data_IF_165782300735
#
_entry.id   IF_165782300735
#
_cell.length_a   1.000
_cell.length_b   1.000
_cell.length_c   1.000
_cell.angle_alpha   90.00
_cell.angle_beta   90.00
_cell.angle_gamma   90.00
#
_symmetry.space_group_name_H-M   'P 1'
#
loop_
_entity.id
_entity.type
_entity.pdbx_description
1 polymer ?
#
# COMPACT_ATOMS: atom_id res chain seq x y z
N UNK A 1 -9.20 -83.91 33.49
CA UNK A 1 -9.79 -82.71 31.86
C UNK A 1 -10.21 -81.48 32.75
N UNK A 2 -9.14 -80.77 33.31
CA UNK A 2 -9.69 -79.32 33.28
C UNK A 2 -8.72 -78.51 32.53
N UNK A 3 -9.36 -77.76 31.17
CA UNK A 3 -8.47 -76.43 30.59
C UNK A 3 -7.75 -75.29 30.96
N UNK A 4 -6.40 -75.48 30.83
CA UNK A 4 -6.03 -74.04 31.35
C UNK A 4 -6.45 -72.93 30.50
N UNK A 5 -7.41 -71.76 30.91
CA UNK A 5 -7.39 -71.07 29.97
C UNK A 5 -6.18 -70.05 29.85
N UNK A 6 -5.68 -69.79 28.84
CA UNK A 6 -4.45 -68.76 28.40
C UNK A 6 -4.97 -67.11 29.03
N UNK A 7 -4.41 -66.98 30.01
CA UNK A 7 -4.37 -65.26 30.29
C UNK A 7 -4.44 -64.53 29.12
N UNK A 8 -5.50 -63.75 28.64
CA UNK A 8 -5.70 -62.96 27.75
C UNK A 8 -5.43 -61.27 28.39
N UNK A 9 -4.38 -60.85 28.46
CA UNK A 9 -4.49 -59.37 28.53
C UNK A 9 -4.59 -58.47 27.74
N UNK A 10 -6.48 -58.29 27.68
CA UNK A 10 -6.39 -57.23 26.73
C UNK A 10 -6.66 -55.87 27.78
N UNK A 11 -5.53 -54.88 27.64
CA UNK A 11 -4.55 -53.67 28.22
C UNK A 11 -6.02 -52.50 27.32
N UNK A 12 -6.91 -52.32 28.14
CA UNK A 12 -7.66 -50.96 27.02
C UNK A 12 -6.78 -49.93 28.25
N UNK A 13 -6.23 -48.97 27.22
CA UNK A 13 -5.21 -48.09 27.58
C UNK A 13 -6.56 -46.55 27.10
N UNK A 14 -6.34 -45.72 28.14
CA UNK A 14 -6.96 -44.27 28.03
C UNK A 14 -7.28 -43.78 26.89
N UNK A 15 -8.04 -43.67 25.92
CA UNK A 15 -8.42 -42.43 25.00
C UNK A 15 -8.04 -40.71 25.22
N UNK A 16 -7.62 -40.17 24.95
CA UNK A 16 -7.14 -38.98 24.77
C UNK A 16 -7.51 -38.82 23.26
N UNK A 17 -8.62 -37.48 23.19
CA UNK A 17 -9.10 -37.44 22.00
C UNK A 17 -8.59 -37.23 20.52
N UNK A 18 -7.94 -37.95 19.36
CA UNK A 18 -7.55 -37.46 18.22
C UNK A 18 -7.23 -36.55 17.99
N UNK A 19 -7.75 -35.65 17.71
CA UNK A 19 -7.67 -34.08 18.23
C UNK A 19 -6.51 -33.25 18.42
N UNK A 20 -6.33 -33.90 20.08
CA UNK A 20 -5.05 -32.96 20.52
C UNK A 20 -3.47 -33.95 20.31
N UNK A 21 -3.25 -34.70 19.33
CA UNK A 21 -2.54 -35.71 19.25
C UNK A 21 -1.86 -35.16 17.97
N UNK A 22 -2.69 -34.76 16.77
CA UNK A 22 -2.69 -34.03 15.74
C UNK A 22 -1.85 -32.28 15.59
N UNK A 23 -2.39 -31.78 17.00
CA UNK A 23 -1.55 -30.55 17.19
C UNK A 23 0.14 -30.65 17.02
N UNK A 24 0.33 -31.50 18.22
CA UNK A 24 1.47 -31.85 18.64
C UNK A 24 2.56 -32.73 17.51
N UNK A 25 2.31 -33.01 16.62
CA UNK A 25 2.57 -33.87 15.64
C UNK A 25 3.23 -35.70 16.10
N UNK A 26 2.12 -36.00 17.39
CA UNK A 26 2.25 -37.59 17.66
C UNK A 26 1.55 -38.03 16.61
N UNK A 27 2.09 -39.53 16.17
CA UNK A 27 1.73 -40.97 15.87
C UNK A 27 1.57 -41.87 16.66
N UNK A 28 0.97 -42.71 16.90
CA UNK A 28 0.23 -43.47 17.32
C UNK A 28 1.07 -44.83 17.13
N UNK A 29 1.85 -44.97 18.03
CA UNK A 29 2.25 -46.67 17.31
C UNK A 29 1.92 -47.71 18.41
N UNK A 30 1.31 -48.58 17.89
CA UNK A 30 0.49 -49.48 18.69
C UNK A 30 1.61 -50.69 18.25
N UNK A 31 2.07 -51.27 19.68
CA UNK A 31 2.63 -52.66 19.78
C UNK A 31 2.36 -53.97 20.73
N UNK A 32 1.42 -54.59 20.33
CA UNK A 32 0.66 -55.47 20.81
C UNK A 32 1.34 -56.62 20.86
N UNK A 33 2.13 -57.22 22.01
CA UNK A 33 2.90 -58.61 22.46
C UNK A 33 2.22 -59.42 22.86
N UNK A 34 1.40 -60.15 22.06
CA UNK A 34 1.36 -61.55 22.12
C UNK A 34 2.06 -62.84 22.26
N UNK A 35 2.15 -63.42 23.35
CA UNK A 35 2.67 -64.68 23.55
C UNK A 35 2.21 -65.97 23.03
N UNK A 36 2.62 -66.29 21.79
CA UNK A 36 2.74 -67.27 21.49
C UNK A 36 1.98 -69.23 22.33
N UNK A 37 0.97 -69.95 21.96
CA UNK A 37 0.82 -71.13 22.73
C UNK A 37 1.81 -71.90 22.54
N UNK A 38 2.82 -71.68 23.50
CA UNK A 38 4.28 -72.55 23.54
C UNK A 38 5.14 -71.60 23.89
N UNK A 39 4.96 -71.01 24.05
CA UNK A 39 6.55 -69.78 25.01
C UNK A 39 7.12 -69.48 24.18
N UNK A 40 7.78 -69.08 22.92
CA UNK A 40 8.84 -69.04 22.44
C UNK A 40 8.26 -67.68 20.97
N UNK A 41 7.40 -67.80 20.80
CA UNK A 41 6.80 -66.44 19.95
C UNK A 41 6.68 -64.92 20.03
N UNK A 42 6.85 -63.95 19.79
CA UNK A 42 6.22 -63.02 20.31
C UNK A 42 5.61 -62.54 18.62
N UNK A 43 4.11 -61.74 18.60
CA UNK A 43 3.67 -61.18 17.61
C UNK A 43 4.20 -59.77 17.88
N UNK A 44 4.16 -58.89 17.26
CA UNK A 44 4.41 -57.80 17.34
C UNK A 44 3.64 -57.25 15.58
N UNK A 45 2.32 -56.24 16.52
CA UNK A 45 1.52 -56.09 15.55
C UNK A 45 1.93 -54.15 15.45
N UNK A 46 1.92 -53.56 13.76
CA UNK A 46 2.30 -52.11 13.81
C UNK A 46 1.02 -51.74 12.93
N UNK A 47 0.49 -51.28 13.56
CA UNK A 47 -0.80 -50.28 12.94
C UNK A 47 -0.31 -48.83 12.71
N UNK A 48 -0.97 -48.73 11.52
CA UNK A 48 -0.58 -47.12 10.89
C UNK A 48 -1.88 -46.31 10.69
N UNK A 49 -2.44 -45.75 11.73
CA UNK A 49 -3.24 -45.10 11.99
C UNK A 49 -3.62 -43.84 11.00
N UNK A 50 -2.33 -43.23 10.76
CA UNK A 50 -2.49 -42.54 9.38
C UNK A 50 -2.69 -42.77 7.98
N UNK A 51 -3.05 -41.73 7.25
CA UNK A 51 -3.74 -42.35 6.04
C UNK A 51 -2.56 -42.15 4.83
N UNK A 52 -1.18 -41.90 5.45
CA UNK A 52 0.05 -42.10 4.40
C UNK A 52 0.37 -43.40 4.24
N UNK A 53 0.95 -44.12 3.62
CA UNK A 53 1.46 -45.33 3.00
C UNK A 53 2.73 -45.20 3.81
N UNK A 54 3.22 -46.74 4.71
CA UNK A 54 4.66 -47.06 4.92
C UNK A 54 5.32 -47.95 3.91
N UNK A 55 6.77 -47.11 3.75
CA UNK A 55 7.70 -47.60 2.02
C UNK A 55 8.46 -48.86 2.74
N UNK A 56 9.05 -48.15 4.06
CA UNK A 56 10.10 -49.37 3.77
C UNK A 56 10.65 -49.26 5.71
N UNK A 57 11.06 -50.11 5.94
CA UNK A 57 11.32 -50.20 7.54
C UNK A 57 13.43 -50.93 7.33
N UNK A 58 14.12 -49.84 8.45
CA UNK A 58 15.36 -50.50 8.54
C UNK A 58 16.02 -50.26 9.62
N UNK A 59 17.03 -51.25 10.13
CA UNK A 59 17.49 -51.20 11.55
C UNK A 59 19.16 -51.51 11.61
N UNK A 60 19.49 -50.66 12.92
CA UNK A 60 20.84 -50.13 13.25
C UNK A 60 20.60 -50.63 14.56
N UNK A 61 22.28 -51.35 14.89
CA UNK A 61 22.65 -51.25 16.28
C UNK A 61 23.11 -50.14 17.43
N UNK A 62 22.93 -49.36 18.18
CA UNK A 62 23.59 -48.60 19.13
C UNK A 62 24.44 -48.09 19.13
N UNK A 63 25.35 -47.42 18.51
CA UNK A 63 26.29 -45.94 18.69
C UNK A 63 25.99 -44.99 18.43
N UNK A 64 25.06 -43.99 18.43
CA UNK A 64 25.35 -42.42 18.17
C UNK A 64 24.23 -42.88 17.03
N UNK A 65 23.52 -41.80 16.75
CA UNK A 65 22.44 -41.03 16.09
C UNK A 65 23.59 -40.22 15.14
N UNK A 66 23.93 -40.95 14.13
CA UNK A 66 25.04 -40.29 12.94
C UNK A 66 25.16 -41.10 11.83
N UNK A 67 25.19 -41.07 10.62
CA UNK A 67 25.56 -42.32 10.07
C UNK A 67 24.79 -42.06 8.34
N UNK A 68 25.08 -41.15 7.65
CA UNK A 68 24.81 -41.05 6.28
C UNK A 68 25.74 -41.89 5.83
N UNK A 69 25.31 -41.98 4.44
CA UNK A 69 24.41 -42.72 3.35
C UNK A 69 24.45 -44.26 3.06
N UNK A 70 22.97 -44.28 1.86
CA UNK A 70 23.05 -44.87 0.67
C UNK A 70 22.29 -45.61 0.80
N UNK A 71 21.04 -45.72 -0.21
CA UNK A 71 21.02 -46.34 -1.43
C UNK A 71 19.56 -45.16 -2.33
N UNK A 72 20.09 -45.40 -3.78
CA UNK A 72 19.42 -44.83 -4.72
C UNK A 72 17.57 -44.88 -5.18
N UNK A 73 17.14 -44.18 -5.70
CA UNK A 73 15.23 -44.23 -5.65
C UNK A 73 14.85 -45.09 -6.32
N UNK A 74 16.00 -45.65 -7.61
CA UNK A 74 15.61 -46.50 -8.77
C UNK A 74 14.79 -48.02 -8.67
N UNK A 75 15.09 -48.19 -6.80
CA UNK A 75 15.00 -49.77 -6.63
C UNK A 75 13.38 -50.45 -5.96
N UNK A 76 12.60 -49.23 -5.78
CA UNK A 76 11.40 -50.18 -5.12
C UNK A 76 10.16 -50.65 -5.74
N UNK A 77 10.04 -52.07 -5.85
CA UNK A 77 9.15 -52.76 -6.01
C UNK A 77 9.34 -53.78 -5.27
N UNK A 78 8.02 -54.64 -5.07
CA UNK A 78 7.38 -55.42 -4.38
C UNK A 78 8.15 -56.79 -3.67
N UNK A 79 9.55 -56.32 -4.06
CA UNK A 79 10.70 -57.64 -3.52
C UNK A 79 11.66 -57.07 -2.31
N UNK A 80 10.81 -56.52 -1.90
CA UNK A 80 11.53 -55.99 -0.15
C UNK A 80 12.15 -56.80 0.51
N UNK A 81 13.34 -56.99 0.67
CA UNK A 81 13.91 -58.62 1.41
C UNK A 81 14.07 -57.62 2.61
N UNK A 82 13.33 -57.91 3.95
CA UNK A 82 13.54 -57.89 5.44
C UNK A 82 14.86 -58.84 5.61
N UNK A 83 16.02 -58.38 6.66
CA UNK A 83 17.01 -58.50 7.01
C UNK A 83 16.69 -58.66 8.41
N UNK A 84 16.03 -59.89 8.67
CA UNK A 84 15.69 -60.12 10.64
C UNK A 84 17.26 -60.23 10.86
N UNK A 85 17.04 -60.49 12.58
CA UNK A 85 18.26 -60.61 13.20
C UNK A 85 18.41 -61.62 13.50
N UNK A 86 19.60 -61.93 13.50
CA UNK A 86 20.51 -63.39 13.31
C UNK A 86 19.36 -64.26 14.68
N UNK A 87 18.84 -65.14 14.50
CA UNK A 87 17.98 -65.93 15.16
C UNK A 87 16.12 -65.47 14.79
N UNK A 88 15.99 -64.93 13.93
CA UNK A 88 14.36 -64.11 14.07
C UNK A 88 14.23 -64.37 12.41
N UNK A 89 13.05 -64.92 12.22
CA UNK A 89 12.42 -65.04 10.87
C UNK A 89 11.47 -63.61 10.61
N UNK A 90 10.98 -63.05 9.67
CA UNK A 90 10.63 -61.87 9.32
C UNK A 90 9.18 -62.45 8.16
N UNK A 91 8.38 -61.64 8.23
CA UNK A 91 6.87 -62.51 7.24
C UNK A 91 6.25 -60.92 7.23
N UNK A 92 5.87 -60.42 6.37
CA UNK A 92 4.96 -59.67 5.75
C UNK A 92 3.34 -59.99 5.54
N UNK A 93 2.29 -59.11 6.32
CA UNK A 93 0.80 -60.04 5.68
C UNK A 93 0.27 -58.19 5.23
N UNK A 94 -0.08 -58.49 4.48
CA UNK A 94 -1.44 -57.29 4.65
C UNK A 94 -2.73 -57.23 5.55
N UNK A 95 -2.42 -56.11 6.73
CA UNK A 95 -3.62 -56.09 7.30
C UNK A 95 -5.21 -55.62 6.70
N UNK A 96 -6.44 -55.83 7.35
CA UNK A 96 -7.38 -55.67 6.67
C UNK A 96 -8.49 -54.34 6.36
N UNK A 97 -7.18 -53.16 7.14
CA UNK A 97 -7.54 -52.11 6.96
C UNK A 97 -6.38 -51.13 6.36
N UNK A 98 -5.37 -51.08 4.90
CA UNK A 98 -4.38 -50.85 4.80
C UNK A 98 -2.79 -50.38 5.69
N UNK A 99 -3.00 -51.31 6.53
CA UNK A 99 -1.80 -51.51 7.57
C UNK A 99 -0.51 -52.53 7.17
N UNK A 100 0.33 -52.59 7.53
CA UNK A 100 1.08 -53.72 7.12
C UNK A 100 2.18 -54.27 8.15
N UNK A 101 1.12 -55.95 8.22
CA UNK A 101 1.31 -56.30 9.52
C UNK A 101 2.89 -56.71 9.51
N UNK A 102 3.86 -56.52 10.43
CA UNK A 102 5.56 -57.22 10.49
C UNK A 102 5.34 -58.17 11.59
N UNK A 103 5.29 -59.56 10.65
CA UNK A 103 5.38 -60.72 12.07
C UNK A 103 6.50 -60.99 12.07
N UNK A 104 7.43 -61.18 13.21
CA UNK A 104 8.60 -61.42 13.77
C UNK A 104 8.46 -62.46 14.76
N UNK A 105 9.38 -64.05 15.03
CA UNK A 105 9.32 -65.20 14.99
C UNK A 105 10.96 -65.49 15.79
N UNK A 106 11.38 -65.50 17.06
CA UNK A 106 11.91 -65.45 17.60
C UNK A 106 12.10 -66.90 18.01
N UNK A 107 13.28 -67.82 17.88
CA UNK A 107 13.08 -69.06 18.58
C UNK A 107 14.24 -69.32 20.00
N UNK A 108 13.44 -69.72 21.10
CA UNK A 108 14.54 -69.87 22.01
C UNK A 108 13.66 -68.70 23.61
N UNK A 109 13.55 -69.31 24.56
CA UNK A 109 13.62 -68.63 25.96
C UNK A 109 15.20 -67.09 26.41
N UNK A 110 14.92 -65.83 25.57
CA UNK A 110 16.03 -65.13 26.15
C UNK A 110 15.76 -63.72 24.86
N UNK A 111 15.09 -63.95 24.11
CA UNK A 111 15.58 -63.05 23.08
C UNK A 111 14.04 -61.80 23.29
N UNK A 112 14.84 -60.94 24.10
CA UNK A 112 13.96 -59.40 24.12
C UNK A 112 14.65 -58.31 22.93
N UNK A 113 12.95 -57.88 22.05
CA UNK A 113 13.62 -56.88 21.00
C UNK A 113 14.05 -55.63 22.13
N UNK A 114 15.20 -54.76 22.16
CA UNK A 114 15.26 -54.03 22.70
C UNK A 114 15.28 -52.28 21.86
N UNK A 115 14.96 -52.33 20.96
CA UNK A 115 14.72 -50.85 20.11
C UNK A 115 14.63 -51.56 18.83
N UNK A 116 13.95 -50.93 18.12
CA UNK A 116 13.68 -50.93 16.39
C UNK A 116 13.99 -49.18 15.90
N UNK A 117 14.22 -49.49 14.61
CA UNK A 117 14.07 -47.96 13.76
C UNK A 117 12.98 -48.13 12.54
N UNK A 118 12.56 -47.17 12.21
CA UNK A 118 11.35 -47.36 11.03
C UNK A 118 12.14 -46.17 10.00
N UNK A 119 12.58 -46.62 8.74
CA UNK A 119 12.71 -45.40 8.01
C UNK A 119 11.56 -45.09 6.61
N UNK A 120 10.37 -44.42 7.36
CA UNK A 120 9.61 -44.18 6.00
C UNK A 120 10.00 -43.29 4.77
N UNK A 121 10.18 -43.90 3.57
CA UNK A 121 10.29 -42.40 2.75
C UNK A 121 8.77 -42.07 1.88
N UNK A 122 8.66 -41.02 1.98
CA UNK A 122 7.25 -40.03 1.56
C UNK A 122 7.84 -40.46 0.21
N UNK A 123 7.07 -40.64 -1.18
CA UNK A 123 6.72 -39.79 -2.31
C UNK A 123 6.61 -38.42 -2.77
N UNK A 124 5.83 -37.99 -1.38
CA UNK A 124 5.31 -36.73 -1.23
C UNK A 124 6.82 -35.57 -1.41
N UNK A 125 7.97 -34.75 -2.37
CA UNK A 125 8.44 -33.55 -2.20
C UNK A 125 8.49 -33.31 -0.54
N UNK A 126 7.39 -33.31 -0.40
CA UNK A 126 6.64 -32.46 1.33
C UNK A 126 7.58 -33.01 2.32
N UNK A 127 8.23 -34.69 2.60
CA UNK A 127 8.71 -35.03 3.44
C UNK A 127 10.03 -35.98 3.46
N UNK A 128 10.36 -35.17 3.32
CA UNK A 128 11.99 -35.60 2.67
C UNK A 128 12.58 -36.03 4.35
N UNK A 129 12.84 -37.63 4.02
CA UNK A 129 13.54 -38.25 5.27
C UNK A 129 13.46 -37.95 6.40
N UNK A 130 13.06 -38.40 7.26
CA UNK A 130 12.86 -38.12 8.85
C UNK A 130 13.43 -39.43 9.33
N UNK A 131 14.45 -40.01 10.65
CA UNK A 131 14.50 -40.83 10.75
C UNK A 131 13.85 -40.87 11.72
N UNK A 132 13.27 -42.68 12.29
CA UNK A 132 12.26 -42.22 13.50
C UNK A 132 12.87 -43.34 14.37
N UNK A 133 14.05 -42.81 15.45
CA UNK A 133 14.04 -43.55 16.22
C UNK A 133 13.31 -44.15 17.32
N UNK A 134 12.79 -45.34 17.54
CA UNK A 134 11.84 -45.35 18.70
C UNK A 134 12.57 -46.31 19.87
N UNK A 135 12.43 -46.05 21.16
CA UNK A 135 13.36 -46.16 22.21
C UNK A 135 12.33 -46.92 23.34
N UNK A 136 12.88 -47.84 23.73
CA UNK A 136 11.95 -48.87 25.14
C UNK A 136 12.11 -47.94 26.07
N UNK A 137 11.60 -47.19 26.64
CA UNK A 137 11.94 -46.77 28.14
C UNK A 137 11.90 -47.55 29.16
N UNK A 138 10.60 -49.04 29.41
CA UNK A 138 10.04 -49.96 30.23
C UNK A 138 9.20 -50.58 29.56
N UNK A 139 8.76 -52.04 30.40
CA UNK A 139 8.22 -52.98 29.22
C UNK A 139 7.09 -52.87 28.84
N UNK A 140 6.22 -52.01 28.35
CA UNK A 140 5.37 -51.74 27.97
C UNK A 140 4.69 -50.29 27.14
N UNK A 141 5.81 -49.77 26.98
CA UNK A 141 5.18 -48.27 26.33
C UNK A 141 6.08 -47.76 25.37
N UNK A 142 5.99 -47.85 24.23
CA UNK A 142 6.63 -47.03 22.69
C UNK A 142 6.66 -45.90 22.45
N UNK A 143 7.18 -44.64 23.12
CA UNK A 143 6.59 -43.67 22.18
C UNK A 143 7.34 -42.46 21.35
N UNK A 144 6.89 -41.87 20.32
CA UNK A 144 7.77 -41.51 19.23
C UNK A 144 7.41 -39.85 18.57
N UNK A 145 8.59 -39.23 18.70
CA UNK A 145 8.39 -37.61 18.82
C UNK A 145 8.84 -37.76 16.89
N UNK A 146 7.95 -37.24 16.60
CA UNK A 146 8.62 -36.78 14.60
C UNK A 146 9.70 -35.45 14.74
N UNK A 147 10.55 -35.51 13.89
CA UNK A 147 11.56 -34.40 13.31
C UNK A 147 10.29 -33.49 12.97
N UNK A 148 9.40 -32.44 13.30
CA UNK A 148 9.34 -31.42 12.87
C UNK A 148 9.92 -30.67 11.86
N UNK A 149 9.58 -31.25 10.60
CA UNK A 149 10.25 -29.78 9.63
C UNK A 149 9.75 -28.54 10.17
N UNK A 150 10.19 -27.77 11.34
CA UNK A 150 9.92 -26.66 11.25
C UNK A 150 9.52 -25.41 10.09
N UNK A 151 8.89 -25.22 9.52
CA UNK A 151 8.89 -24.58 8.40
C UNK A 151 9.43 -22.84 9.73
N UNK A 152 10.79 -22.28 8.52
CA UNK A 152 11.50 -21.11 8.96
C UNK A 152 11.19 -20.31 8.22
N UNK A 153 10.89 -20.33 6.83
CA UNK A 153 10.55 -19.67 6.02
C UNK A 153 9.42 -18.50 6.50
N UNK A 154 9.69 -17.08 6.18
CA UNK A 154 8.22 -15.86 6.44
C UNK A 154 7.48 -15.55 5.34
N UNK A 155 6.57 -15.64 5.27
CA UNK A 155 5.94 -14.91 3.95
C UNK A 155 6.12 -13.87 3.81
N UNK A 156 6.16 -13.41 2.16
CA UNK A 156 7.20 -12.60 1.29
C UNK A 156 6.22 -11.94 0.95
N UNK A 157 5.69 -10.86 1.01
CA UNK A 157 4.55 -9.74 0.47
C UNK A 157 4.71 -8.65 0.40
N UNK A 158 4.21 -8.41 -0.93
CA UNK A 158 4.56 -6.66 -1.32
C UNK A 158 3.03 -6.07 -0.84
N UNK A 159 2.84 -5.03 -0.23
CA UNK A 159 1.28 -3.68 -0.11
C UNK A 159 1.66 -3.10 -0.86
N UNK A 160 0.39 -3.05 -1.95
CA UNK A 160 -0.12 -1.93 -2.37
C UNK A 160 -1.31 -0.94 -2.07
N UNK A 161 -1.35 0.14 -2.32
CA UNK A 161 -2.29 1.16 -1.81
C UNK A 161 -3.32 1.39 -3.03
N UNK A 162 -4.75 2.19 -2.76
CA UNK A 162 -5.18 2.62 -4.32
C UNK A 162 -6.49 3.53 -3.54
N UNK A 163 -6.49 5.29 -3.53
CA UNK A 163 -5.38 5.29 -4.38
C UNK A 163 -3.75 5.65 -3.52
N UNK A 164 -2.89 5.54 -4.30
CA UNK A 164 -1.24 5.34 -3.95
C UNK A 164 -0.79 7.35 -3.31
N UNK A 165 -1.78 8.01 -3.69
CA UNK A 165 -2.05 9.52 -3.38
C UNK A 165 -3.12 10.47 -3.69
N UNK A 166 -3.08 11.22 -3.16
CA UNK A 166 -4.81 12.56 -3.48
C UNK A 166 -4.64 13.41 -3.33
N UNK A 167 -5.25 14.55 -3.67
CA UNK A 167 -5.36 16.33 -2.84
C UNK A 167 -5.78 16.24 -1.49
N UNK A 168 -5.20 16.71 -0.54
CA UNK A 168 -5.63 16.88 0.56
C UNK A 168 -6.82 18.39 0.59
N UNK A 169 -7.98 17.67 0.42
CA UNK A 169 -9.28 18.59 0.18
C UNK A 169 -10.31 18.71 1.45
N UNK A 170 -9.16 18.06 2.58
CA UNK A 170 -10.32 18.02 3.83
C UNK A 170 -11.17 16.98 4.02
N UNK A 171 -12.03 16.06 2.91
CA UNK A 171 -12.49 15.96 2.92
C UNK A 171 -12.38 14.11 3.20
N UNK A 172 -12.92 12.87 3.30
CA UNK A 172 -12.31 11.42 3.40
C UNK A 172 -12.33 10.57 2.55
N UNK A 173 -11.13 10.00 2.27
CA UNK A 173 -11.12 9.20 0.76
C UNK A 173 -10.60 7.97 0.92
N UNK A 174 -11.31 6.88 0.66
CA UNK A 174 -10.73 5.36 1.07
C UNK A 174 -9.93 5.22 0.25
N UNK A 175 -9.11 3.83 1.00
CA UNK A 175 -7.85 3.67 0.74
C UNK A 175 -8.28 2.12 0.98
N UNK A 176 -7.97 1.24 -0.27
CA UNK A 176 -7.57 -0.24 -0.45
C UNK A 176 -6.60 -0.61 -0.48
N UNK A 177 -6.07 -1.26 0.51
CA UNK A 177 -5.19 -2.14 0.93
C UNK A 177 -5.22 -3.28 -0.33
N UNK A 178 -4.18 -3.90 -1.06
CA UNK A 178 -3.82 -4.77 -1.86
C UNK A 178 -2.56 -5.83 -1.34
N UNK A 179 -2.43 -6.53 -1.12
CA UNK A 179 -1.10 -7.68 -0.71
C UNK A 179 -1.32 -8.77 -2.15
N UNK A 180 0.28 -8.66 -2.39
CA UNK A 180 0.55 -9.46 -3.35
C UNK A 180 1.81 -10.13 -2.83
N UNK A 181 1.87 -11.77 -2.90
CA UNK A 181 3.15 -12.21 -2.49
C UNK A 181 2.60 -14.17 -2.46
N UNK A 182 3.64 -14.70 -2.55
CA UNK A 182 3.07 -16.24 -2.14
C UNK A 182 4.14 -16.51 -0.81
N UNK A 183 3.73 -17.56 0.15
CA UNK A 183 4.67 -18.25 0.90
C UNK A 183 4.90 -19.67 0.30
N UNK A 184 6.07 -20.54 0.71
CA UNK A 184 6.14 -21.42 -0.02
C UNK A 184 5.89 -22.70 0.48
N UNK A 185 5.33 -22.85 1.62
CA UNK A 185 4.32 -24.39 2.70
C UNK A 185 2.95 -23.74 2.45
N UNK A 186 2.55 -22.33 2.87
CA UNK A 186 1.24 -22.32 2.90
C UNK A 186 -0.06 -21.49 2.03
N UNK A 187 -1.20 -21.26 1.87
CA UNK A 187 -1.30 -21.32 0.57
C UNK A 187 -2.60 -19.82 1.21
N UNK A 188 -2.63 -19.61 2.42
CA UNK A 188 -3.67 -18.90 3.29
C UNK A 188 -3.21 -18.49 4.59
N UNK A 189 -2.17 -17.51 4.51
CA UNK A 189 -1.65 -17.05 5.88
C UNK A 189 -2.26 -15.82 6.73
N UNK A 190 -2.61 -15.73 7.83
CA UNK A 190 -2.87 -14.81 8.36
C UNK A 190 -2.24 -13.40 8.19
N UNK A 191 -3.25 -12.22 8.40
CA UNK A 191 -3.03 -11.01 7.69
C UNK A 191 -3.64 -10.06 8.80
N UNK A 192 -2.64 -9.10 9.32
CA UNK A 192 -3.19 -7.94 10.16
C UNK A 192 -2.88 -6.59 10.01
N UNK A 193 -3.60 -5.65 9.72
CA UNK A 193 -3.24 -4.47 9.64
C UNK A 193 -2.81 -4.07 11.19
N UNK A 194 -1.62 -3.20 10.88
CA UNK A 194 -0.63 -3.40 12.42
C UNK A 194 -0.87 -1.88 12.73
N UNK A 195 -0.11 -0.98 12.00
CA UNK A 195 -0.31 0.88 11.92
C UNK A 195 -0.86 1.14 11.05
N UNK A 196 -1.02 2.27 11.52
CA UNK A 196 -1.41 3.46 9.85
C UNK A 196 -0.75 4.56 10.90
N UNK A 197 0.46 5.04 10.42
CA UNK A 197 1.45 6.25 11.06
C UNK A 197 1.38 7.46 10.08
N UNK A 198 1.22 8.99 10.75
CA UNK A 198 1.49 9.90 9.81
C UNK A 198 2.71 10.62 10.13
N UNK A 199 3.34 10.99 9.17
CA UNK A 199 4.58 12.34 9.39
C UNK A 199 4.37 13.35 10.33
N UNK A 200 3.07 13.44 10.20
CA UNK A 200 2.82 14.64 11.19
C UNK A 200 2.55 14.15 12.78
N UNK A 201 2.91 15.14 13.86
CA UNK A 201 2.82 14.90 15.25
C UNK A 201 1.58 14.96 15.70
N UNK A 202 1.00 15.97 14.97
CA UNK A 202 -0.81 15.94 15.39
C UNK A 202 -1.73 15.02 15.16
N UNK A 203 -1.24 13.69 14.18
CA UNK A 203 -2.27 12.83 13.65
C UNK A 203 -2.93 11.57 14.69
N UNK A 204 -4.23 11.85 14.61
CA UNK A 204 -4.76 10.85 15.20
C UNK A 204 -5.96 10.23 14.75
N UNK A 205 -5.30 8.40 14.94
CA UNK A 205 -6.66 7.60 14.78
C UNK A 205 -8.07 7.74 15.26
N UNK A 206 -8.87 7.47 14.56
CA UNK A 206 -10.13 8.21 14.92
C UNK A 206 -10.32 9.26 14.74
N UNK A 207 -9.94 10.39 14.50
CA UNK A 207 -10.35 11.47 14.27
C UNK A 207 -9.71 11.69 12.50
N UNK A 208 -8.94 11.08 12.37
CA UNK A 208 -8.04 11.27 10.72
C UNK A 208 -8.17 10.26 9.84
N UNK A 209 -8.57 8.91 10.63
CA UNK A 209 -9.07 7.59 10.41
C UNK A 209 -10.11 7.09 10.52
N UNK A 210 -11.05 7.11 9.64
CA UNK A 210 -12.34 5.92 9.86
C UNK A 210 -12.48 4.70 9.35
N UNK A 211 -12.99 4.09 9.83
CA UNK A 211 -13.57 2.21 9.63
C UNK A 211 -12.50 1.55 9.20
N UNK A 212 -10.92 1.65 10.01
CA UNK A 212 -9.96 1.22 10.26
C UNK A 212 -10.14 0.28 11.37
N UNK A 213 -9.99 -1.13 11.30
CA UNK A 213 -10.25 -1.99 12.16
C UNK A 213 -8.41 -2.73 12.84
N UNK A 214 -7.39 -2.01 13.22
CA UNK A 214 -6.05 -2.54 13.93
C UNK A 214 -6.29 -3.89 14.60
N UNK A 215 -5.56 -4.92 14.06
CA UNK A 215 -4.93 -5.89 14.49
C UNK A 215 -6.18 -6.89 13.78
N UNK A 216 -6.67 -6.66 12.72
CA UNK A 216 -7.88 -7.15 11.85
C UNK A 216 -7.15 -7.40 10.40
N UNK A 217 -7.49 -8.28 9.66
CA UNK A 217 -7.68 -8.06 7.57
C UNK A 217 -8.52 -7.10 7.36
N UNK A 218 -8.47 -6.17 7.66
CA UNK A 218 -9.28 -4.61 7.34
C UNK A 218 -8.13 -4.10 6.02
N UNK A 219 -8.73 -4.36 4.74
CA UNK A 219 -8.31 -3.64 3.60
C UNK A 219 -8.72 -2.42 2.80
N UNK A 220 -9.96 -1.57 3.66
CA UNK A 220 -10.69 -0.48 3.08
C UNK A 220 -10.89 0.04 4.68
N UNK A 221 -9.91 1.43 4.60
CA UNK A 221 -10.19 2.34 5.64
C UNK A 221 -10.43 3.73 4.77
N UNK A 222 -11.12 4.95 5.46
CA UNK A 222 -11.17 6.23 5.23
C UNK A 222 -9.64 7.10 5.66
N UNK A 223 -9.26 7.64 5.00
CA UNK A 223 -8.29 8.71 5.56
C UNK A 223 -8.79 10.09 4.97
N UNK A 224 -8.67 11.50 6.18
CA UNK A 224 -8.74 12.68 5.87
C UNK A 224 -8.07 13.46 5.47
N UNK A 225 -8.57 14.03 4.28
CA UNK A 225 -7.40 14.76 3.13
C UNK A 225 -6.72 16.13 3.39
N UNK A 226 -6.25 15.98 4.48
CA UNK A 226 -5.25 16.60 5.25
C UNK A 226 -3.60 16.74 4.87
N UNK A 227 -3.12 17.27 4.11
CA UNK A 227 -1.42 16.64 3.92
C UNK A 227 -0.44 16.64 4.54
N UNK A 228 0.04 15.46 4.12
CA UNK A 228 0.54 14.25 5.10
C UNK A 228 1.62 13.37 3.85
N UNK A 229 2.31 12.66 4.64
CA UNK A 229 2.90 11.31 3.94
C UNK A 229 2.22 10.28 5.30
N UNK A 230 1.41 9.26 5.00
CA UNK A 230 1.20 7.59 6.02
C UNK A 230 1.98 6.72 5.47
N UNK A 231 2.20 5.68 6.73
CA UNK A 231 2.97 4.69 6.37
C UNK A 231 2.03 3.59 6.77
N UNK A 232 1.74 2.87 6.12
CA UNK A 232 0.22 1.74 6.12
C UNK A 232 1.33 0.55 6.41
N UNK A 233 1.17 -0.59 7.50
CA UNK A 233 2.18 -1.54 7.63
C UNK A 233 1.01 -3.08 7.81
N UNK A 234 1.31 -4.23 7.35
CA UNK A 234 0.48 -5.42 7.64
C UNK A 234 1.70 -6.49 7.94
N UNK A 235 1.22 -7.37 8.83
CA UNK A 235 1.98 -8.29 9.19
C UNK A 235 0.84 -9.56 8.61
N UNK A 236 2.13 -10.39 8.55
CA UNK A 236 1.60 -11.63 7.80
C UNK A 236 2.36 -12.83 8.65
N UNK A 237 1.45 -13.93 8.80
CA UNK A 237 1.47 -14.79 9.77
C UNK A 237 1.38 -16.22 9.22
N UNK A 238 2.08 -17.02 9.27
CA UNK A 238 2.12 -18.23 8.53
C UNK A 238 1.41 -19.09 9.16
N UNK A 239 0.93 -20.95 9.08
CA UNK A 239 0.81 -21.59 9.85
C UNK A 239 1.99 -21.82 11.11
N UNK A 240 3.20 -22.02 10.31
CA UNK A 240 4.19 -22.52 11.34
C UNK A 240 3.84 -21.06 12.65
N UNK A 241 3.84 -20.16 12.27
CA UNK A 241 3.92 -19.26 13.06
C UNK A 241 5.17 -17.73 12.80
N UNK A 242 5.73 -17.85 11.44
CA UNK A 242 6.66 -16.85 10.84
C UNK A 242 6.05 -15.87 9.98
N UNK A 243 6.62 -14.77 10.91
CA UNK A 243 6.00 -13.72 10.48
C UNK A 243 7.03 -13.01 9.38
N UNK A 244 5.97 -12.31 8.69
CA UNK A 244 6.25 -10.97 7.54
C UNK A 244 6.04 -9.79 7.86
N UNK A 245 6.50 -8.58 7.26
CA UNK A 245 5.47 -7.32 7.37
C UNK A 245 5.81 -7.17 6.38
N UNK A 246 4.80 -6.20 5.29
CA UNK A 246 4.58 -5.19 4.21
C UNK A 246 4.10 -4.47 4.83
N UNK A 247 4.93 -3.29 4.04
CA UNK A 247 4.84 -1.69 4.45
C UNK A 247 4.31 -0.79 2.80
N UNK A 248 3.38 0.01 2.69
CA UNK A 248 3.26 1.49 1.66
C UNK A 248 3.20 2.90 2.56
N UNK A 249 3.39 3.21 1.30
CA UNK A 249 3.40 4.65 1.87
C UNK A 249 2.35 5.47 0.91
N UNK A 250 1.62 6.63 1.66
CA UNK A 250 0.32 7.08 1.11
C UNK A 250 0.31 8.28 1.03
N UNK A 251 0.84 8.84 0.20
CA UNK A 251 0.62 10.29 0.24
C UNK A 251 -0.80 11.94 -0.72
N UNK A 252 -0.87 12.28 1.06
CA UNK A 252 -2.13 13.31 0.84
C UNK A 252 -1.33 14.82 0.97
N UNK A 253 -1.32 15.28 -0.65
CA UNK A 253 -0.77 16.51 -1.20
C UNK A 253 -0.99 17.73 -0.77
N UNK A 254 -0.60 18.55 -1.22
CA UNK A 254 -1.43 19.90 -0.69
C UNK A 254 -2.59 20.33 -2.17
N UNK A 255 -3.37 21.25 -1.14
CA UNK A 255 -4.27 20.99 -2.18
C UNK A 255 -3.67 22.55 -3.28
N UNK A 256 -4.13 21.62 -4.44
CA UNK A 256 -4.21 22.82 -5.58
C UNK A 256 -4.90 23.71 -5.55
N UNK A 257 -4.22 25.48 -5.91
CA UNK A 257 -5.07 26.64 -5.80
C UNK A 257 -5.37 26.89 -7.70
N UNK A 258 -6.74 26.89 -7.56
CA UNK A 258 -7.26 27.06 -8.73
C UNK A 258 -8.45 28.12 -8.25
N UNK A 259 -8.21 29.13 -7.52
CA UNK A 259 -8.84 30.43 -7.24
C UNK A 259 -8.05 31.70 -8.22
N UNK A 260 -8.42 32.41 -9.07
CA UNK A 260 -7.69 33.74 -9.49
C UNK A 260 -7.55 34.22 -8.68
N UNK A 261 -6.60 35.44 -8.47
CA UNK A 261 -6.32 36.57 -7.88
C UNK A 261 -7.65 37.96 -7.94
N UNK A 262 -8.23 38.27 -6.58
CA UNK A 262 -8.60 39.37 -7.35
C UNK A 262 -8.21 40.80 -7.89
N UNK A 263 -8.29 41.20 -8.99
CA UNK A 263 -7.88 42.89 -9.25
C UNK A 263 -8.50 44.35 -9.05
N UNK A 264 -8.39 45.02 -8.43
CA UNK A 264 -8.92 46.20 -8.74
C UNK A 264 -8.16 47.23 -9.38
N UNK A 265 -8.13 48.18 -10.14
CA UNK A 265 -7.67 49.09 -11.21
C UNK A 265 -8.28 50.96 -10.93
N UNK A 266 -7.21 51.71 -10.44
CA UNK A 266 -7.77 52.70 -10.34
C UNK A 266 -6.92 53.42 -10.87
N UNK A 267 -7.25 54.68 -11.83
CA UNK A 267 -5.95 55.45 -13.16
C UNK A 267 -6.36 57.03 -12.73
N UNK A 268 -5.17 57.41 -12.33
CA UNK A 268 -5.44 59.01 -12.15
C UNK A 268 -4.43 59.89 -13.21
N UNK A 269 -4.89 60.92 -13.87
CA UNK A 269 -6.09 61.13 -13.94
C UNK A 269 -6.64 60.45 -14.75
N UNK A 270 -7.77 60.13 -15.07
CA UNK A 270 -9.18 58.92 -16.14
C UNK A 270 -9.35 60.12 -16.78
N UNK A 271 -9.34 61.29 -16.57
CA UNK A 271 -9.74 62.35 -18.24
C UNK A 271 -8.49 63.26 -18.38
N UNK A 272 -7.71 63.48 -19.45
CA UNK A 272 -7.36 64.09 -19.79
C UNK A 272 -7.30 65.47 -20.35
N UNK A 273 -7.33 66.55 -20.40
CA UNK A 273 -7.74 67.99 -21.17
C UNK A 273 -6.26 67.64 -22.80
N UNK A 274 -7.18 67.87 -24.02
CA UNK A 274 -6.27 68.18 -25.22
C UNK A 274 -4.82 69.02 -24.85
N UNK A 275 -3.97 68.78 -24.95
CA UNK A 275 -2.69 69.58 -25.24
C UNK A 275 -1.59 69.45 -26.55
N UNK A 276 -1.70 68.16 -27.08
CA UNK A 276 -0.75 67.73 -27.79
C UNK A 276 0.37 67.32 -27.34
N UNK A 277 0.29 66.96 -25.88
CA UNK A 277 1.64 66.61 -25.23
C UNK A 277 1.51 65.67 -24.28
N UNK A 278 2.30 64.65 -23.92
CA UNK A 278 2.34 63.49 -22.93
C UNK A 278 2.19 63.92 -21.90
N UNK A 279 1.20 63.41 -21.25
CA UNK A 279 0.46 63.52 -20.05
C UNK A 279 0.93 62.24 -19.18
N UNK A 280 1.25 62.42 -17.92
CA UNK A 280 1.56 60.95 -17.01
C UNK A 280 -0.17 60.76 -16.47
N UNK A 281 0.17 59.35 -16.47
CA UNK A 281 -1.15 58.52 -15.52
C UNK A 281 -0.63 57.80 -15.05
N UNK A 282 -1.17 57.77 -13.55
CA UNK A 282 -0.49 56.71 -12.49
C UNK A 282 -2.15 55.39 -12.34
N UNK A 283 -1.02 54.48 -12.00
CA UNK A 283 -2.30 53.34 -11.67
C UNK A 283 -2.04 53.13 -10.26
N UNK A 284 -2.79 52.76 -9.17
CA UNK A 284 -2.87 51.96 -8.39
C UNK A 284 -3.85 50.56 -8.47
N UNK A 285 -2.83 50.17 -7.67
CA UNK A 285 -3.57 48.41 -8.15
C UNK A 285 -4.04 47.86 -6.62
N UNK A 286 -4.79 47.26 -6.67
CA UNK A 286 -5.38 46.39 -4.98
C UNK A 286 -5.68 44.71 -5.73
N UNK A 287 -4.60 44.15 -5.13
CA UNK A 287 -4.67 42.51 -5.51
C UNK A 287 -4.87 41.71 -3.77
N UNK A 288 -6.05 41.07 -3.98
CA UNK A 288 -5.92 39.85 -3.52
C UNK A 288 -6.25 38.40 -3.97
N UNK A 289 -5.49 37.51 -2.75
CA UNK A 289 -5.56 36.41 -3.35
C UNK A 289 -6.58 35.27 -2.05
N UNK A 290 -6.99 34.07 -1.86
CA UNK A 290 -7.56 33.46 -1.44
C UNK A 290 -6.48 32.75 -0.49
N UNK A 291 -5.33 32.07 -1.36
CA UNK A 291 -4.34 31.05 -0.79
C UNK A 291 -2.88 31.98 -1.17
N UNK A 292 -2.82 32.48 -2.05
CA UNK A 292 -1.24 33.55 -2.53
C UNK A 292 -1.27 35.14 -1.40
N UNK A 293 -0.77 34.84 -0.76
CA UNK A 293 -0.67 36.47 -0.08
C UNK A 293 -0.08 37.52 -0.50
N UNK A 294 1.13 36.94 -2.02
CA UNK A 294 1.71 38.45 -2.45
C UNK A 294 1.33 38.00 -4.40
N UNK A 295 0.29 37.72 -4.41
CA UNK A 295 -0.29 38.10 -5.63
C UNK A 295 0.28 39.07 -7.04
N UNK A 296 0.69 38.86 -7.61
CA UNK A 296 1.64 39.45 -8.64
C UNK A 296 1.09 40.30 -9.73
N UNK A 297 1.42 41.57 -10.29
CA UNK A 297 0.44 41.79 -11.13
C UNK A 297 1.72 42.74 -12.29
N UNK A 298 0.58 43.08 -13.64
CA UNK A 298 1.98 43.70 -14.75
C UNK A 298 1.13 44.32 -15.95
N UNK A 299 1.77 45.19 -16.39
CA UNK A 299 0.44 46.24 -17.53
C UNK A 299 1.02 45.41 -19.00
N UNK A 300 -0.25 44.72 -19.41
CA UNK A 300 -0.07 44.00 -20.14
C UNK A 300 -0.73 44.63 -21.69
N UNK A 301 -1.37 45.85 -21.69
CA UNK A 301 -1.96 46.40 -22.40
C UNK A 301 -2.29 47.73 -23.08
N UNK A 302 -1.83 49.03 -23.35
CA UNK A 302 -2.44 49.79 -23.26
C UNK A 302 -2.44 50.14 -25.58
N UNK A 303 -4.18 50.11 -25.86
CA UNK A 303 -4.45 50.35 -27.01
C UNK A 303 -5.69 51.50 -26.84
N UNK A 304 -5.92 52.49 -28.26
CA UNK A 304 -6.75 53.23 -28.13
C UNK A 304 -7.96 53.02 -29.11
N UNK A 305 -9.01 53.85 -29.07
CA UNK A 305 -10.31 53.56 -30.08
C UNK A 305 -9.91 55.04 -31.32
N UNK A 306 -8.68 55.51 -31.13
CA UNK A 306 -8.02 55.90 -32.21
C UNK A 306 -8.08 55.34 -33.42
N UNK A 307 -8.11 55.42 -34.72
CA UNK A 307 -7.40 54.73 -36.06
C UNK A 307 -6.14 54.79 -35.99
N UNK A 308 -5.24 56.47 -35.87
CA UNK A 308 -4.06 56.65 -35.93
C UNK A 308 -2.99 56.50 -34.83
N UNK A 309 -3.73 55.50 -33.66
CA UNK A 309 -2.91 55.04 -32.72
C UNK A 309 -1.97 53.87 -32.72
N UNK A 310 -0.85 54.46 -32.27
CA UNK A 310 0.21 53.70 -32.48
C UNK A 310 1.06 53.46 -30.76
N UNK A 311 1.01 52.33 -30.07
CA UNK A 311 2.00 52.52 -29.11
C UNK A 311 3.26 53.66 -29.12
N UNK A 312 4.30 53.31 -29.66
CA UNK A 312 5.09 54.18 -29.94
C UNK A 312 5.16 55.51 -29.99
N UNK A 313 3.76 55.99 -30.79
CA UNK A 313 3.28 57.58 -30.59
C UNK A 313 2.73 57.97 -29.81
N UNK A 314 2.27 57.21 -29.28
CA UNK A 314 0.60 57.84 -28.21
C UNK A 314 1.21 57.46 -26.93
N UNK A 315 1.97 56.61 -26.27
CA UNK A 315 2.24 55.61 -25.21
C UNK A 315 3.83 56.38 -25.05
N UNK A 316 4.30 56.61 -24.08
CA UNK A 316 5.87 56.77 -23.78
C UNK A 316 5.91 56.17 -22.20
N UNK A 317 7.20 55.93 -21.91
CA UNK A 317 7.96 55.22 -20.24
C UNK A 317 6.21 54.10 -19.96
N UNK A 318 6.21 53.48 -21.01
CA UNK A 318 5.38 52.55 -20.70
C UNK A 318 6.37 51.08 -21.25
N UNK A 319 6.40 49.87 -20.04
CA UNK A 319 7.21 48.56 -20.25
C UNK A 319 6.02 47.85 -20.06
N UNK A 320 5.37 47.63 -21.21
CA UNK A 320 4.73 46.29 -21.01
C UNK A 320 5.19 44.80 -20.55
N UNK A 321 4.62 44.31 -19.88
CA UNK A 321 4.86 42.84 -19.29
C UNK A 321 5.89 42.99 -17.57
N UNK A 322 5.39 43.90 -17.21
CA UNK A 322 6.02 44.98 -15.79
C UNK A 322 4.73 45.17 -14.99
N UNK A 323 5.39 45.26 -13.76
CA UNK A 323 4.75 46.24 -13.28
C UNK A 323 4.69 47.54 -13.05
N UNK A 324 4.48 47.94 -14.29
CA UNK A 324 4.66 49.46 -14.53
C UNK A 324 3.18 50.20 -14.04
N UNK A 325 2.90 50.95 -13.48
CA UNK A 325 2.36 51.82 -12.24
C UNK A 325 2.24 53.02 -13.17
N UNK A 326 3.43 53.80 -13.78
CA UNK A 326 3.52 55.16 -14.24
C UNK A 326 4.08 55.41 -15.66
N UNK A 327 3.29 56.04 -16.51
CA UNK A 327 3.38 55.57 -17.92
C UNK A 327 2.93 57.39 -18.46
N UNK A 328 2.85 57.28 -19.86
CA UNK A 328 2.44 58.89 -20.17
C UNK A 328 1.20 58.82 -21.68
N UNK A 329 0.81 59.45 -21.82
CA UNK A 329 -0.32 59.41 -22.49
C UNK A 329 -0.26 60.23 -23.39
N UNK A 330 -0.25 60.62 -24.68
CA UNK A 330 -0.57 61.29 -25.73
C UNK A 330 -2.33 61.84 -25.55
N UNK A 331 -2.01 63.68 -25.22
CA UNK A 331 -3.07 64.27 -24.94
C UNK A 331 -3.62 64.50 -26.23
N UNK A 332 -3.87 63.99 -27.66
CA UNK A 332 -4.45 64.23 -28.55
C UNK A 332 -5.38 63.73 -29.04
N UNK A 333 -6.89 64.58 -29.71
CA UNK A 333 -7.56 63.82 -30.50
C UNK A 333 -8.00 63.28 -31.45
N UNK A 334 -8.47 62.99 -32.06
CA UNK A 334 -8.75 62.33 -33.13
C UNK A 334 -9.93 63.09 -33.96
N UNK A 335 -9.28 64.32 -34.89
CA UNK A 335 -10.43 65.74 -35.04
C UNK A 335 -11.31 65.62 -33.96
N UNK A 336 -12.53 66.12 -33.81
CA UNK A 336 -13.20 66.61 -33.16
C UNK A 336 -14.04 65.40 -32.54
N UNK A 337 -13.55 64.09 -32.61
CA UNK A 337 -13.90 62.99 -30.92
C UNK A 337 -12.84 62.90 -30.19
N UNK A 338 -13.52 62.70 -29.18
CA UNK A 338 -12.87 62.42 -27.56
C UNK A 338 -11.64 60.65 -28.12
N UNK A 339 -10.22 61.21 -27.58
CA UNK A 339 -9.50 60.08 -27.85
C UNK A 339 -10.08 59.22 -26.26
N UNK A 340 -10.26 57.41 -26.28
CA UNK A 340 -10.33 56.57 -25.21
C UNK A 340 -9.01 55.83 -25.64
N UNK A 341 -8.02 55.85 -24.17
CA UNK A 341 -7.29 54.93 -24.26
C UNK A 341 -7.41 53.56 -23.03
N UNK A 342 -7.32 52.54 -23.34
CA UNK A 342 -8.04 51.24 -23.07
C UNK A 342 -6.15 50.98 -22.61
N UNK A 343 -6.51 50.87 -20.63
CA UNK A 343 -4.84 49.92 -20.27
C UNK A 343 -5.71 48.53 -19.93
N UNK A 344 -4.91 47.72 -19.63
CA UNK A 344 -4.85 46.23 -19.21
C UNK A 344 -3.96 45.93 -18.37
N UNK A 345 -4.16 45.77 -17.15
CA UNK A 345 -3.52 45.26 -16.14
C UNK A 345 -3.94 43.69 -15.95
N UNK A 346 -3.30 42.46 -15.76
CA UNK A 346 -2.99 41.37 -15.72
C UNK A 346 -2.64 40.76 -13.81
N UNK A 347 -3.31 40.51 -13.03
CA UNK A 347 -2.60 39.52 -11.98
C UNK A 347 -2.52 38.19 -12.47
N UNK A 348 -1.55 37.68 -11.16
CA UNK A 348 -1.42 36.29 -11.50
C UNK A 348 -0.41 36.14 -9.98
N UNK A 349 -1.29 34.85 -9.16
CA UNK A 349 -0.51 34.07 -8.74
C UNK A 349 0.78 33.12 -8.31
N UNK A 350 0.54 32.68 -7.57
CA UNK A 350 2.15 31.63 -7.56
C UNK A 350 1.57 30.16 -8.36
N UNK A 351 0.29 29.83 -8.09
CA UNK A 351 -0.32 28.71 -8.79
C UNK A 351 -0.72 28.83 -10.51
N UNK A 352 -0.32 30.11 -10.77
CA UNK A 352 -0.28 30.42 -12.07
C UNK A 352 -2.09 30.85 -12.81
N UNK A 353 -2.69 30.86 -12.28
CA UNK A 353 -3.83 31.40 -11.97
C UNK A 353 -3.94 33.05 -12.06
N UNK A 354 -4.75 33.38 -13.19
CA UNK A 354 -4.63 34.56 -13.75
C UNK A 354 -6.10 35.58 -13.88
N UNK A 355 -5.91 36.96 -13.59
CA UNK A 355 -7.42 37.73 -13.76
C UNK A 355 -6.93 39.43 -14.28
N UNK A 356 -7.69 39.82 -15.58
CA UNK A 356 -7.40 40.69 -16.47
C UNK A 356 -8.32 41.69 -15.96
N UNK A 357 -7.87 42.87 -15.29
CA UNK A 357 -8.93 44.44 -15.66
C UNK A 357 -8.59 45.52 -16.70
N UNK A 358 -9.35 45.80 -17.51
CA UNK A 358 -9.11 46.95 -18.38
C UNK A 358 -10.16 48.53 -17.47
N UNK A 359 -8.98 49.39 -17.27
CA UNK A 359 -9.70 50.62 -17.11
C UNK A 359 -8.84 51.38 -18.45
N UNK A 360 -10.04 53.00 -18.36
CA UNK A 360 -9.87 54.48 -19.59
C UNK A 360 -9.72 55.25 -18.83
N UNK A 361 -9.33 55.67 -19.75
CA UNK A 361 -8.53 57.43 -20.15
C UNK A 361 -8.36 58.03 -21.18
N UNK A 362 -9.70 58.98 -20.88
CA UNK A 362 -10.19 59.51 -22.12
C UNK A 362 -10.10 61.12 -22.01
N UNK A 363 -9.13 61.91 -23.39
CA UNK A 363 -8.72 62.63 -23.82
C UNK A 363 -9.81 63.45 -24.47
N UNK A 364 -10.38 64.48 -23.92
CA UNK A 364 -11.64 65.61 -23.93
C UNK A 364 -11.08 67.14 -24.51
N UNK A 365 -12.01 67.65 -24.95
CA UNK A 365 -11.91 68.75 -25.76
C UNK A 365 -11.41 69.99 -24.63
N UNK A 366 -10.79 71.06 -24.83
CA UNK A 366 -10.87 72.19 -23.92
C UNK A 366 -12.12 72.66 -23.55
N UNK A 367 -12.31 72.60 -22.38
CA UNK A 367 -13.48 73.51 -21.69
C UNK A 367 -13.04 74.65 -22.04
N UNK A 368 -13.95 76.09 -22.85
CA UNK A 368 -13.95 77.12 -22.60
C UNK A 368 -14.27 77.39 -21.47
N UNK A 369 -13.44 78.78 -20.63
CA UNK A 369 -14.70 78.71 -19.44
C UNK A 369 -15.67 79.41 -19.94
N UNK A 370 -16.73 79.51 -18.64
CA UNK A 370 -17.94 79.99 -19.12
C UNK A 370 -17.87 81.54 -19.71
N UNK A 371 -16.74 82.13 -19.01
CA UNK A 371 -16.57 83.49 -18.65
C UNK A 371 -15.59 83.46 -20.32
N UNK A 372 -15.10 82.93 -20.99
CA UNK A 372 -14.57 83.33 -22.37
C UNK A 372 -15.31 83.03 -23.09
N UNK A 373 -16.60 81.80 -23.04
CA UNK A 373 -17.32 81.34 -24.04
C UNK A 373 -18.35 82.53 -24.34
N UNK A 374 -18.76 83.27 -23.12
CA UNK A 374 -19.72 84.55 -23.10
C UNK A 374 -18.87 86.02 -23.47
N UNK A 375 -17.63 86.15 -23.76
CA UNK A 375 -16.48 87.29 -24.05
C UNK A 375 -16.61 86.56 -25.70
N UNK A 376 -16.69 85.79 -25.81
CA UNK A 376 -16.51 85.20 -27.36
C UNK A 376 -18.42 85.51 -28.40
N UNK A 377 -19.04 85.11 -27.39
CA UNK A 377 -20.47 85.41 -27.59
C UNK A 377 -20.56 87.04 -27.86
N UNK A 378 -20.30 88.03 -27.07
CA UNK A 378 -20.34 89.40 -26.79
C UNK A 378 -19.36 90.28 -28.12
N UNK A 379 -18.01 89.43 -28.30
CA UNK A 379 -17.12 89.95 -29.60
C UNK A 379 -18.16 89.77 -30.97
N UNK A 380 -18.33 88.54 -31.03
CA UNK A 380 -18.96 88.31 -32.39
C UNK A 380 -20.39 89.20 -32.38
N UNK A 381 -21.55 89.15 -31.67
CA UNK A 381 -22.61 89.99 -31.56
C UNK A 381 -21.94 91.53 -31.66
N UNK A 382 -20.98 92.11 -31.33
CA UNK A 382 -20.41 93.38 -31.56
C UNK A 382 -19.53 93.96 -33.10
N UNK A 383 -19.49 92.68 -34.09
CA UNK A 383 -18.89 92.55 -34.60
C UNK A 383 -20.25 92.34 -35.87
N UNK A 384 -20.97 92.02 -35.36
CA UNK A 384 -22.45 91.71 -36.58
C UNK A 384 -23.16 93.21 -36.43
N UNK A 385 -23.01 93.58 -35.06
CA UNK A 385 -23.78 94.84 -34.62
C UNK A 385 -22.93 96.53 -35.54
N UNK A 386 -21.83 96.22 -35.63
CA UNK A 386 -20.59 97.33 -36.30
C UNK A 386 -20.93 97.03 -38.03
N UNK A 387 -21.05 96.14 -38.50
CA UNK A 387 -21.76 95.61 -39.71
C UNK A 387 -22.62 96.05 -40.33
N UNK A 388 -23.62 96.32 -39.55
CA UNK A 388 -24.92 96.98 -39.95
C UNK A 388 -24.91 98.68 -39.98
N UNK A 389 -23.53 99.33 -39.54
CA UNK A 389 -23.44 100.77 -39.44
C UNK A 389 -22.15 101.23 -40.45
N UNK A 390 -21.96 99.80 -41.52
CA UNK A 390 -20.64 100.37 -42.74
C UNK A 390 -21.89 99.59 -43.66
#
# INVERSE_FOLDING_TARGET
>A
MKKTLASISTILLLLSEPAQAAADGWMNVFVTETAGAGGSHYDYVIQNKSDLPITAIEWGRRSGCLGDPVLDPAQLDASTSFKAPAGFGASLKSGESGGVLVRFEGQGAGHQLTGFTLVGKSNNPLLNAGFVCIYRTDAKVWQYKAPILHDTQVPLYKLSLSPLSFEGDGAFHVITATLSGSDDQDTLPEVKLTSIRSSRSDFSIGSEVKEASIGTDDRSFQILGKPETLTVEYQITDAAGNQGFASATLTVTQPVDRTPPTLSVALSPVTIKVSNKFETVNATLTLKDLVDKAPTAKLVSIISDANDFSFAKDVANATLGKDDRSFRLLAKRTGNKDRVYKITYEASDAAGNKTSVTQTVTVVAEQKSQLQHLIDLLLDLLRRLLALFH
#
